data_IF_734327732346
#
_entry.id   IF_734327732346
#
_cell.length_a   1.000
_cell.length_b   1.000
_cell.length_c   1.000
_cell.angle_alpha   90.00
_cell.angle_beta   90.00
_cell.angle_gamma   90.00
#
_symmetry.space_group_name_H-M   'P 1'
#
loop_
_entity.id
_entity.type
_entity.pdbx_description
1 polymer ?
#
# COMPACT_ATOMS: atom_id res chain seq x y z
N UNK A 1 25.97 11.02 13.32
CA UNK A 1 25.67 10.18 12.28
C UNK A 1 24.67 10.06 11.43
N UNK A 2 24.25 10.61 10.16
CA UNK A 2 23.09 10.17 9.33
C UNK A 2 22.94 8.92 8.93
N UNK A 3 21.71 8.50 9.04
CA UNK A 3 20.93 7.34 8.96
C UNK A 3 20.45 7.03 7.30
N UNK A 4 20.86 6.54 6.56
CA UNK A 4 20.38 6.41 5.08
C UNK A 4 18.88 5.82 5.56
N UNK A 5 18.30 6.22 4.47
CA UNK A 5 16.69 5.31 4.23
C UNK A 5 16.42 4.25 3.62
N UNK A 6 17.74 3.93 3.56
CA UNK A 6 17.71 2.40 3.29
C UNK A 6 18.94 1.73 4.01
N UNK A 7 18.83 1.95 5.10
CA UNK A 7 19.98 1.53 6.70
C UNK A 7 19.12 0.07 6.81
N UNK A 8 20.06 -0.74 7.17
CA UNK A 8 19.55 -2.21 7.62
C UNK A 8 18.37 -1.86 8.72
N UNK A 9 17.49 -0.80 9.43
CA UNK A 9 16.83 -1.03 9.98
C UNK A 9 15.47 -0.30 9.23
N UNK A 10 15.47 -0.07 8.07
CA UNK A 10 14.01 -0.03 7.27
C UNK A 10 14.03 -0.76 6.14
N UNK A 11 15.33 -1.13 5.63
CA UNK A 11 15.47 -2.15 4.66
C UNK A 11 13.66 -3.17 4.35
N UNK A 12 13.55 -3.74 5.44
CA UNK A 12 12.79 -4.78 5.27
C UNK A 12 11.46 -4.05 5.03
N UNK A 13 11.19 -3.18 5.70
CA UNK A 13 9.89 -2.13 5.93
C UNK A 13 9.73 -1.65 4.10
N UNK A 14 10.85 -1.17 3.86
CA UNK A 14 10.94 -0.60 2.26
C UNK A 14 10.93 -1.55 1.63
N UNK A 15 11.55 -3.22 1.50
CA UNK A 15 11.08 -4.14 0.75
C UNK A 15 9.53 -4.59 0.57
N UNK A 16 8.88 -4.56 2.17
CA UNK A 16 7.41 -5.12 2.18
C UNK A 16 6.69 -3.97 1.21
N UNK A 17 7.35 -2.62 1.58
CA UNK A 17 6.40 -1.62 0.62
C UNK A 17 6.62 -2.16 -0.58
N UNK A 18 7.61 -2.37 -1.11
CA UNK A 18 7.68 -1.58 -2.77
C UNK A 18 6.91 -3.31 -2.78
N UNK A 19 6.88 -4.35 -2.31
CA UNK A 19 6.17 -5.79 -2.77
C UNK A 19 4.82 -5.27 -3.02
N UNK A 20 4.64 -4.64 -2.01
CA UNK A 20 2.97 -4.17 -1.99
C UNK A 20 2.54 -3.75 -3.40
N UNK A 21 3.48 -3.15 -3.89
CA UNK A 21 3.32 -2.02 -4.59
C UNK A 21 3.45 -2.77 -6.38
N UNK A 22 4.35 -4.15 -6.28
CA UNK A 22 4.66 -4.80 -7.43
C UNK A 22 3.66 -5.60 -7.95
N UNK A 23 2.31 -5.34 -8.07
CA UNK A 23 1.12 -6.06 -9.06
C UNK A 23 0.30 -5.45 -9.27
N UNK A 24 -0.40 -5.45 -10.48
CA UNK A 24 -1.08 -4.85 -11.30
C UNK A 24 -2.27 -4.86 -10.35
N UNK A 25 -3.04 -5.82 -9.53
CA UNK A 25 -3.95 -5.35 -9.26
C UNK A 25 -3.92 -4.85 -7.90
N UNK A 26 -3.03 -5.26 -7.36
CA UNK A 26 -2.80 -4.58 -6.01
C UNK A 26 -3.01 -2.86 -6.58
N UNK A 27 -2.34 -2.49 -7.63
CA UNK A 27 -2.17 -0.42 -8.03
C UNK A 27 -3.59 0.04 -8.56
N UNK A 28 -4.16 -1.26 -9.00
CA UNK A 28 -5.76 -0.82 -9.51
C UNK A 28 -6.91 -1.36 -8.07
N UNK A 29 -6.92 -1.46 -7.17
CA UNK A 29 -7.14 -1.65 -5.87
C UNK A 29 -6.90 -0.28 -5.34
N UNK A 30 -5.35 0.43 -5.55
CA UNK A 30 -4.94 1.18 -4.95
C UNK A 30 -5.50 2.59 -5.31
N UNK A 31 -5.64 2.32 -6.78
CA UNK A 31 -6.18 3.50 -7.65
C UNK A 31 -7.95 3.94 -7.47
N UNK A 32 -8.48 2.41 -6.94
CA UNK A 32 -10.09 2.70 -6.70
C UNK A 32 -10.25 3.68 -5.61
N UNK A 33 -9.24 3.31 -4.24
CA UNK A 33 -9.26 3.29 -2.88
C UNK A 33 -9.32 5.40 -2.98
N UNK A 34 -8.00 5.58 -3.79
CA UNK A 34 -7.86 6.55 -4.28
C UNK A 34 -8.65 7.26 -4.69
N UNK A 35 -9.33 6.78 -5.72
CA UNK A 35 -10.61 7.77 -6.47
C UNK A 35 -11.67 8.02 -5.30
N UNK A 36 -12.05 6.81 -4.90
CA UNK A 36 -13.55 7.13 -4.29
C UNK A 36 -13.24 6.92 -2.75
N UNK A 37 -12.13 6.98 -2.08
CA UNK A 37 -12.01 7.05 -0.18
C UNK A 37 -12.03 5.71 -0.17
N UNK A 38 -12.82 5.47 1.56
CA UNK A 38 -12.91 3.81 1.90
C UNK A 38 -13.65 3.58 1.49
N UNK A 39 -13.76 2.39 1.36
CA UNK A 39 -14.47 0.70 1.22
C UNK A 39 -14.55 -0.23 1.75
N UNK A 40 -15.56 -0.94 1.55
CA UNK A 40 -15.54 -2.36 2.39
C UNK A 40 -15.06 -3.28 1.03
N UNK A 41 -14.78 -4.34 1.90
CA UNK A 41 -14.49 -5.59 0.60
C UNK A 41 -15.17 -5.83 -0.43
N UNK A 42 -16.24 -5.58 -0.50
CA UNK A 42 -17.84 -5.85 -1.38
C UNK A 42 -17.98 -5.13 -2.07
N UNK A 43 -17.82 -3.69 -1.80
CA UNK A 43 -17.59 -2.36 -2.77
C UNK A 43 -16.52 -2.96 -3.53
N UNK A 44 -15.12 -2.84 -3.23
CA UNK A 44 -13.89 -3.30 -4.06
C UNK A 44 -14.29 -4.15 -5.08
N UNK A 45 -14.57 -5.27 -4.47
CA UNK A 45 -14.62 -6.46 -5.54
C UNK A 45 -15.67 -6.19 -6.57
N UNK A 46 -16.79 -5.45 -6.51
CA UNK A 46 -17.69 -5.29 -7.34
C UNK A 46 -17.01 -4.03 -8.67
N UNK A 47 -15.85 -3.89 -8.46
CA UNK A 47 -14.95 -2.91 -9.74
C UNK A 47 -13.68 -4.34 -10.37
N UNK A 48 -13.78 -5.46 -10.03
CA UNK A 48 -13.21 -6.38 -10.38
C UNK A 48 -13.47 -7.28 -11.17
N UNK A 49 -13.21 -8.65 -11.75
CA UNK A 49 -13.45 -9.35 -11.99
C UNK A 49 -12.82 -11.03 -11.89
N UNK A 50 -12.76 -10.49 -10.43
CA UNK A 50 -11.52 -11.94 -9.37
C UNK A 50 -12.81 -11.94 -7.90
N UNK A 51 -12.69 -13.19 -7.35
CA UNK A 51 -13.28 -13.58 -6.64
C UNK A 51 -12.91 -12.43 -5.06
N UNK A 52 -13.86 -12.52 -4.16
CA UNK A 52 -13.86 -11.76 -2.97
C UNK A 52 -12.50 -12.48 -1.98
N UNK A 53 -12.40 -13.68 -2.09
CA UNK A 53 -10.93 -14.04 -1.59
C UNK A 53 -9.80 -13.18 -2.03
N UNK A 54 -9.85 -13.13 -3.45
CA UNK A 54 -8.72 -12.98 -4.01
C UNK A 54 -8.30 -11.40 -3.89
N UNK A 55 -9.16 -10.59 -3.57
CA UNK A 55 -9.47 -9.54 -3.02
C UNK A 55 -9.00 -8.54 -2.20
N UNK A 56 -9.52 -10.28 -0.68
CA UNK A 56 -9.19 -9.58 0.74
C UNK A 56 -7.80 -10.29 0.27
N UNK A 57 -7.11 -11.56 -0.31
CA UNK A 57 -5.80 -11.80 -0.16
C UNK A 57 -4.77 -10.76 -0.35
N UNK A 58 -5.23 -9.35 -1.34
CA UNK A 58 -4.35 -8.52 -1.57
C UNK A 58 -4.72 -7.12 -0.66
N UNK A 59 -5.54 -7.09 -0.25
CA UNK A 59 -6.19 -5.76 0.96
C UNK A 59 -5.31 -6.39 1.88
N UNK A 60 -4.77 -7.70 2.48
CA UNK A 60 -4.05 -8.69 3.09
C UNK A 60 -2.85 -7.57 3.13
N UNK A 61 -1.72 -8.20 2.02
CA UNK A 61 -0.18 -7.23 1.72
C UNK A 61 -0.60 -6.50 1.80
N UNK A 62 -1.39 -5.36 1.32
CA UNK A 62 -1.55 -4.05 1.17
C UNK A 62 -1.65 -3.80 2.34
N UNK A 63 -2.38 -3.94 3.40
CA UNK A 63 -2.29 -3.40 4.91
C UNK A 63 -1.26 -4.33 5.66
N UNK A 64 -0.56 -5.17 5.59
CA UNK A 64 0.69 -5.71 6.12
C UNK A 64 2.01 -4.33 5.67
N UNK A 65 1.83 -4.26 4.39
CA UNK A 65 2.84 -3.38 4.03
C UNK A 65 3.16 -1.75 4.87
N UNK A 66 1.44 -1.34 5.21
CA UNK A 66 0.94 -0.17 5.36
C UNK A 66 0.82 0.55 4.59
N UNK A 67 0.30 0.31 3.58
CA UNK A 67 -0.08 1.01 1.81
C UNK A 67 -1.76 1.77 2.35
N UNK A 68 -2.45 0.50 3.32
CA UNK A 68 -3.96 0.98 3.36
C UNK A 68 -3.81 0.54 4.71
N UNK A 69 -4.96 1.42 5.32
CA UNK A 69 -5.74 1.48 6.51
C UNK A 69 -6.96 1.01 6.24
N UNK A 70 -7.75 0.46 8.03
CA UNK A 70 -8.51 -0.59 7.77
C UNK A 70 -9.40 -0.04 9.04
N UNK A 71 -10.45 -0.23 9.24
CA UNK A 71 -11.53 0.14 10.55
C UNK A 71 -12.61 -1.34 10.22
N UNK A 72 -12.94 -2.15 11.38
CA UNK A 72 -14.04 -2.73 11.54
C UNK A 72 -15.23 -2.02 12.01
N UNK A 73 -16.16 -1.79 11.09
CA UNK A 73 -17.97 -1.18 11.44
C UNK A 73 -18.83 -2.39 11.25
N UNK A 74 -19.56 -2.21 12.54
CA UNK A 74 -20.64 -3.39 12.33
C UNK A 74 -19.50 -4.75 11.91
N UNK A 75 -20.69 -5.59 10.88
CA UNK A 75 -20.01 -6.78 10.94
C UNK A 75 -19.32 -6.33 9.49
N UNK A 76 -18.81 -5.05 8.85
CA UNK A 76 -17.90 -4.59 7.77
C UNK A 76 -16.56 -4.17 8.00
N UNK A 77 -15.15 -4.79 7.13
CA UNK A 77 -14.69 -3.72 7.23
C UNK A 77 -13.47 -3.30 6.14
N UNK A 78 -13.38 -1.41 6.71
CA UNK A 78 -13.50 -0.61 5.45
C UNK A 78 -12.57 -0.42 5.59
N UNK A 79 -11.13 -0.09 3.77
CA UNK A 79 -10.17 0.28 3.67
C UNK A 79 -9.66 1.72 3.48
N UNK A 80 -8.99 2.14 3.50
CA UNK A 80 -8.46 3.23 2.81
C UNK A 80 -6.85 3.72 2.79
N UNK A 81 -6.56 3.86 1.36
CA UNK A 81 -5.26 4.43 0.62
C UNK A 81 -4.65 5.29 1.94
N UNK A 82 -3.12 4.68 2.79
CA UNK A 82 -2.04 5.77 3.52
C UNK A 82 -1.67 6.25 2.43
N UNK A 83 -1.73 7.85 2.28
CA UNK A 83 -1.22 8.25 1.45
C UNK A 83 -0.22 8.92 2.07
N UNK A 84 -0.26 9.31 2.92
CA UNK A 84 1.22 9.82 3.66
C UNK A 84 2.11 9.13 3.66
N UNK A 85 1.76 7.52 4.27
CA UNK A 85 2.65 6.58 4.48
C UNK A 85 3.45 6.45 2.99
N UNK A 86 2.11 6.44 1.76
CA UNK A 86 3.28 6.13 0.55
C UNK A 86 3.75 7.69 -0.12
N UNK A 87 3.21 8.28 -0.03
CA UNK A 87 4.36 9.29 -0.28
C UNK A 87 5.68 9.79 0.18
N UNK A 88 5.94 9.23 2.04
CA UNK A 88 6.62 9.05 2.65
C UNK A 88 7.63 8.67 2.04
N UNK A 89 7.23 7.24 1.34
CA UNK A 89 8.34 6.36 1.28
C UNK A 89 8.74 6.58 -0.22
N UNK A 90 8.00 6.94 -1.08
CA UNK A 90 8.57 7.06 -2.53
C UNK A 90 9.21 8.02 -2.32
N UNK A 91 8.99 9.21 -1.67
CA UNK A 91 9.95 10.10 -1.72
C UNK A 91 11.39 10.00 -1.02
N UNK A 92 11.59 9.23 0.20
CA UNK A 92 12.38 8.77 0.68
C UNK A 92 13.36 8.34 -0.14
N UNK A 93 12.62 6.89 -0.82
CA UNK A 93 13.82 6.34 -1.69
C UNK A 93 13.83 6.93 -2.91
N UNK A 94 13.44 7.87 -3.56
CA UNK A 94 13.33 8.51 -4.88
C UNK A 94 14.99 9.53 -4.56
N UNK A 95 14.87 10.39 -3.16
CA UNK A 95 15.78 11.30 -2.65
C UNK A 95 16.88 10.25 -2.18
N UNK A 96 17.00 9.04 -1.96
CA UNK A 96 18.59 8.20 -1.75
C UNK A 96 18.57 8.03 -2.99
N UNK A 97 18.32 7.30 -3.92
CA UNK A 97 18.64 7.24 -5.33
C UNK A 97 19.10 8.54 -5.85
N UNK A 98 18.97 9.15 -6.03
CA UNK A 98 18.99 10.77 -6.16
C UNK A 98 20.82 11.21 -5.22
N UNK A 99 20.45 10.73 -4.34
CA UNK A 99 22.31 10.76 -3.34
C UNK A 99 22.88 10.20 -4.29
N UNK A 100 22.90 9.04 -5.11
CA UNK A 100 24.20 8.37 -5.60
C UNK A 100 24.66 9.04 -7.29
N UNK A 101 23.78 9.89 -7.63
CA UNK A 101 23.82 10.57 -8.19
C UNK A 101 25.11 11.69 -8.65
N UNK A 102 26.57 11.71 -9.53
CA UNK A 102 27.25 12.93 -9.19
C UNK A 102 27.30 13.70 -10.13
#
# INVERSE_FOLDING_TARGET
MNQSYLDSNNMGKTTRFLNGLSDPMRLQILSILGKKGRMNVGEISSNFKISRPAISHHLRILKDAGIVQYEKTGQEVYYWMDQDYIVYHLRNLANEMSSFSK
#
